data_IF_295005009150
#
_entry.id   IF_295005009150
#
_cell.length_a   1.000
_cell.length_b   1.000
_cell.length_c   1.000
_cell.angle_alpha   90.00
_cell.angle_beta   90.00
_cell.angle_gamma   90.00
#
_symmetry.space_group_name_H-M   'P 1'
#
loop_
_entity.id
_entity.type
_entity.pdbx_description
1 polymer ?
#
# COMPACT_ATOMS: atom_id res chain seq x y z
N UNK A 1 19.32 -15.63 1.43
CA UNK A 1 18.15 -15.90 2.55
C UNK A 1 16.94 -15.97 1.27
N UNK A 2 15.51 -16.64 0.90
CA UNK A 2 14.70 -16.67 -0.44
C UNK A 2 13.60 -15.86 0.04
N UNK A 3 13.87 -14.97 -0.62
CA UNK A 3 12.22 -14.12 -0.47
C UNK A 3 11.42 -15.32 -1.05
N UNK A 4 9.84 -15.00 -0.82
CA UNK A 4 8.58 -15.39 -0.74
C UNK A 4 7.34 -14.63 -1.26
N UNK A 5 6.86 -14.82 -1.98
CA UNK A 5 5.19 -14.62 -2.10
C UNK A 5 4.05 -14.23 -1.05
N UNK A 6 4.13 -13.09 0.08
CA UNK A 6 3.11 -13.60 1.18
C UNK A 6 1.78 -13.96 0.62
N UNK A 7 1.57 -14.75 1.65
CA UNK A 7 -0.06 -15.13 1.55
C UNK A 7 -0.85 -14.08 1.38
N UNK A 8 -1.76 -13.75 0.61
CA UNK A 8 -3.22 -13.03 0.95
C UNK A 8 -3.55 -12.90 2.20
N UNK A 9 -4.21 -11.80 2.58
CA UNK A 9 -5.16 -12.16 4.26
C UNK A 9 -6.26 -12.26 3.73
N UNK A 10 -6.96 -12.61 2.75
CA UNK A 10 -8.28 -12.99 2.21
C UNK A 10 -8.03 -13.99 0.80
N UNK A 11 -9.43 -14.65 1.03
CA UNK A 11 -9.85 -15.07 -0.41
C UNK A 11 -9.76 -14.04 -1.82
N UNK A 12 -8.82 -14.54 -2.85
CA UNK A 12 -9.33 -13.66 -3.89
C UNK A 12 -10.48 -13.40 -4.33
N UNK A 13 -11.19 -13.81 -4.22
CA UNK A 13 -13.23 -13.53 -4.30
C UNK A 13 -13.50 -12.59 -3.34
N UNK A 14 -13.11 -12.45 -2.42
CA UNK A 14 -13.49 -11.65 -1.53
C UNK A 14 -13.85 -10.56 -1.03
N UNK A 15 -13.25 -9.62 -2.06
CA UNK A 15 -12.91 -7.64 -2.27
C UNK A 15 -14.07 -7.52 -3.25
N UNK A 16 -14.74 -8.81 -3.99
CA UNK A 16 -15.68 -8.04 -4.98
C UNK A 16 -17.11 -7.63 -4.20
N UNK A 17 -17.39 -6.91 -5.08
CA UNK A 17 -17.65 -6.12 -6.57
C UNK A 17 -16.72 -4.99 -6.19
N UNK A 18 -16.12 -4.94 -5.28
CA UNK A 18 -14.81 -3.59 -5.38
C UNK A 18 -13.72 -3.75 -6.08
N UNK A 19 -12.96 -5.17 -6.15
CA UNK A 19 -11.87 -5.68 -6.65
C UNK A 19 -12.16 -6.98 -7.13
N UNK A 20 -11.77 -7.44 -8.56
CA UNK A 20 -12.27 -8.84 -9.16
C UNK A 20 -11.35 -9.43 -8.38
N UNK A 21 -11.55 -10.57 -8.48
CA UNK A 21 -10.30 -11.86 -8.50
C UNK A 21 -9.72 -11.72 -9.69
N UNK A 22 -10.20 -11.72 -10.92
CA UNK A 22 -9.16 -11.20 -12.20
C UNK A 22 -8.23 -10.26 -11.90
N UNK A 23 -8.53 -8.97 -11.30
CA UNK A 23 -7.10 -8.33 -10.90
C UNK A 23 -6.40 -8.15 -10.06
N UNK A 24 -7.05 -9.21 -8.61
CA UNK A 24 -6.02 -10.24 -7.75
C UNK A 24 -5.07 -11.63 -8.05
N UNK A 25 -5.03 -11.73 -9.10
CA UNK A 25 -5.02 -12.89 -10.13
C UNK A 25 -3.34 -12.15 -10.91
N UNK A 26 -4.04 -11.07 -11.42
CA UNK A 26 -2.77 -10.34 -11.93
C UNK A 26 -1.74 -9.67 -11.41
N UNK A 27 -2.50 -8.65 -10.35
CA UNK A 27 -1.72 -8.14 -9.11
C UNK A 27 -0.79 -8.45 -8.52
N UNK A 28 -1.85 -9.69 -7.56
CA UNK A 28 -0.79 -10.52 -6.72
C UNK A 28 0.26 -11.27 -7.12
N UNK A 29 -0.98 -12.33 -8.15
CA UNK A 29 0.25 -13.82 -8.93
C UNK A 29 0.68 -13.11 -9.45
N UNK A 30 1.01 -12.09 -10.59
CA UNK A 30 1.74 -11.83 -12.22
C UNK A 30 2.57 -10.73 -11.14
N UNK A 31 2.29 -9.64 -10.79
CA UNK A 31 2.74 -8.00 -10.80
C UNK A 31 3.90 -8.42 -9.33
N UNK A 32 3.30 -8.67 -8.29
CA UNK A 32 3.98 -8.87 -7.25
C UNK A 32 4.95 -9.96 -6.88
N UNK A 33 4.21 -11.47 -7.67
CA UNK A 33 4.92 -12.43 -8.03
C UNK A 33 6.61 -12.09 -8.51
N UNK A 34 6.51 -11.25 -9.49
CA UNK A 34 7.26 -11.13 -10.66
C UNK A 34 8.87 -10.02 -9.84
N UNK A 35 8.35 -9.14 -8.71
CA UNK A 35 8.65 -8.42 -7.99
C UNK A 35 10.12 -9.20 -6.92
N UNK A 36 9.06 -10.10 -6.40
CA UNK A 36 9.99 -11.11 -5.81
C UNK A 36 11.07 -11.76 -6.57
N UNK A 37 10.16 -12.49 -7.33
CA UNK A 37 11.69 -13.44 -8.48
C UNK A 37 12.55 -12.68 -8.88
N UNK A 38 12.12 -10.91 -9.80
CA UNK A 38 13.42 -10.83 -9.79
C UNK A 38 14.84 -9.91 -8.56
N UNK A 39 13.52 -10.07 -7.32
CA UNK A 39 14.14 -9.76 -6.31
C UNK A 39 15.21 -10.28 -5.75
N UNK A 40 14.80 -11.89 -5.69
CA UNK A 40 15.89 -13.01 -5.66
C UNK A 40 17.02 -13.03 -6.62
N UNK A 41 16.40 -12.88 -7.64
CA UNK A 41 17.61 -12.90 -8.84
C UNK A 41 19.05 -12.09 -8.59
N UNK A 42 18.48 -10.50 -8.09
CA UNK A 42 19.41 -9.23 -8.15
C UNK A 42 20.23 -9.74 -7.26
N UNK A 43 19.62 -10.07 -5.98
CA UNK A 43 20.43 -10.07 -4.63
C UNK A 43 21.27 -11.82 -4.32
N UNK A 44 21.10 -12.07 -5.46
CA UNK A 44 22.09 -13.43 -5.23
C UNK A 44 23.88 -13.19 -5.21
N UNK A 45 24.21 -13.66 -4.52
CA UNK A 45 25.90 -13.22 -4.73
C UNK A 45 26.30 -11.76 -4.10
N UNK A 46 25.25 -11.23 -3.26
CA UNK A 46 25.47 -9.86 -3.04
C UNK A 46 25.40 -9.71 -1.70
N UNK A 47 25.83 -8.82 -1.15
CA UNK A 47 25.60 -8.10 0.05
C UNK A 47 23.71 -8.28 0.89
N UNK A 48 22.73 -8.29 -0.11
CA UNK A 48 21.86 -8.14 0.16
C UNK A 48 21.06 -9.46 0.42
N UNK A 49 21.73 -10.89 0.49
CA UNK A 49 21.19 -12.02 -0.29
C UNK A 49 20.69 -12.70 0.87
N UNK A 50 21.30 -12.50 2.13
CA UNK A 50 20.78 -12.98 3.44
C UNK A 50 20.08 -12.04 4.31
N UNK A 51 19.66 -10.54 4.29
CA UNK A 51 19.37 -9.37 4.74
C UNK A 51 17.68 -9.66 4.74
N UNK A 52 16.75 -9.26 5.65
CA UNK A 52 15.54 -9.01 5.48
C UNK A 52 15.09 -8.15 4.74
N UNK A 53 13.45 -8.11 4.19
CA UNK A 53 12.93 -7.49 2.91
C UNK A 53 13.19 -5.67 3.42
N UNK A 54 12.57 -5.76 4.92
CA UNK A 54 13.03 -4.10 5.28
C UNK A 54 14.46 -3.69 5.37
N UNK A 55 15.86 -4.01 5.81
CA UNK A 55 16.75 -3.83 5.65
C UNK A 55 17.29 -4.06 4.23
N UNK A 56 17.20 -4.62 3.20
CA UNK A 56 16.86 -4.71 1.75
C UNK A 56 16.52 -3.12 1.10
N UNK A 57 15.50 -2.75 1.52
CA UNK A 57 14.78 -1.80 1.01
C UNK A 57 15.25 -0.34 1.65
N UNK A 58 15.84 -0.58 2.62
CA UNK A 58 16.49 0.81 3.35
C UNK A 58 18.29 0.66 3.04
N UNK A 59 18.58 0.15 2.37
CA UNK A 59 19.70 -0.09 2.63
C UNK A 59 20.50 -0.24 0.56
N UNK A 60 19.52 -0.62 -0.33
CA UNK A 60 19.85 -0.48 -1.69
C UNK A 60 18.98 0.64 -2.69
N UNK A 61 19.39 0.30 -3.49
CA UNK A 61 19.22 1.51 -4.39
C UNK A 61 18.97 0.84 -6.06
N UNK A 62 18.17 1.58 -6.86
CA UNK A 62 18.36 0.99 -8.31
C UNK A 62 17.21 -0.43 -8.55
N UNK A 63 17.85 -1.00 -9.27
CA UNK A 63 16.72 -2.28 -9.49
C UNK A 63 16.74 -3.13 -8.03
N UNK A 64 17.29 -3.27 -7.64
CA UNK A 64 17.26 -3.98 -6.38
C UNK A 64 16.45 -3.48 -5.12
N UNK A 65 16.68 -1.76 -4.88
CA UNK A 65 15.29 -1.24 -4.52
C UNK A 65 13.95 -1.15 -5.03
N UNK A 66 14.00 -0.81 -6.15
CA UNK A 66 12.65 -1.14 -6.86
C UNK A 66 11.62 -2.14 -6.52
N UNK A 67 12.76 -3.46 -6.63
CA UNK A 67 11.72 -5.01 -6.77
C UNK A 67 11.85 -4.97 -5.40
N UNK A 68 12.69 -4.99 -4.16
CA UNK A 68 12.35 -4.84 -2.75
C UNK A 68 11.08 -3.81 -2.14
N UNK A 69 10.91 -2.96 -2.50
CA UNK A 69 10.45 -1.63 -2.64
C UNK A 69 8.58 -2.07 -2.53
N UNK A 70 8.51 -2.51 -4.07
CA UNK A 70 7.26 -3.14 -4.22
C UNK A 70 6.94 -4.40 -3.20
N UNK A 71 7.68 -5.25 -3.26
CA UNK A 71 7.51 -6.56 -3.09
C UNK A 71 6.51 -5.76 -1.43
N UNK A 72 7.43 -5.22 -0.76
CA UNK A 72 6.94 -4.73 0.77
C UNK A 72 5.67 -3.79 0.36
N UNK A 73 5.66 -2.60 -0.23
CA UNK A 73 4.32 -2.23 -0.44
C UNK A 73 3.15 -2.87 -1.00
N UNK A 74 3.84 -3.93 -1.59
CA UNK A 74 2.52 -4.71 -2.45
C UNK A 74 1.60 -5.31 -1.05
N UNK A 75 2.54 -6.12 -0.22
CA UNK A 75 2.26 -6.77 0.91
C UNK A 75 1.65 -5.99 2.26
N UNK A 76 2.08 -4.93 2.34
CA UNK A 76 1.44 -3.73 2.94
C UNK A 76 0.14 -3.14 2.57
N UNK A 77 -0.29 -3.17 1.07
CA UNK A 77 -1.12 -2.55 0.45
C UNK A 77 -2.27 -3.76 0.34
N UNK A 78 -1.98 -4.92 0.73
CA UNK A 78 -3.21 -6.25 0.95
C UNK A 78 -3.64 -6.29 2.39
N UNK A 79 -2.85 -5.85 3.15
CA UNK A 79 -3.18 -5.84 4.79
C UNK A 79 -3.96 -4.84 4.84
N UNK A 80 -3.96 -3.69 4.04
CA UNK A 80 -4.62 -2.19 4.32
C UNK A 80 -6.42 -2.58 3.57
N UNK A 81 -6.06 -3.97 3.14
CA UNK A 81 -7.62 -3.97 2.92
C UNK A 81 -8.36 -5.26 3.38
N UNK A 82 -9.45 -5.01 3.31
CA UNK A 82 -10.50 -6.80 4.21
C UNK A 82 -11.71 -6.60 3.76
N UNK A 83 -12.31 -7.63 2.86
CA UNK A 83 -13.60 -7.99 2.98
C UNK A 83 -14.78 -7.92 3.77
N UNK A 84 -14.52 -7.51 4.87
CA UNK A 84 -15.06 -6.73 6.11
C UNK A 84 -14.85 -5.44 6.53
N UNK A 85 -14.01 -4.87 5.24
CA UNK A 85 -13.56 -3.65 5.31
C UNK A 85 -14.62 -2.42 5.00
N UNK A 86 -14.17 -1.02 4.79
CA UNK A 86 -14.75 0.43 5.19
C UNK A 86 -15.48 0.82 6.27
N UNK A 87 -16.35 1.37 6.17
CA UNK A 87 -16.76 2.25 7.17
C UNK A 87 -15.97 3.38 7.90
N UNK A 88 -15.82 3.88 9.35
CA UNK A 88 -14.62 4.66 9.70
C UNK A 88 -13.56 4.10 10.73
N UNK A 89 -12.91 4.79 10.82
CA UNK A 89 -11.83 4.19 11.72
C UNK A 89 -11.90 4.54 13.41
N UNK A 90 -11.52 3.86 14.87
CA UNK A 90 -11.67 3.80 15.61
C UNK A 90 -10.63 4.46 16.66
N UNK A 91 -10.91 4.28 17.99
CA UNK A 91 -10.25 4.99 18.52
C UNK A 91 -8.78 5.80 18.59
N UNK A 92 -7.24 5.62 19.00
CA UNK A 92 -6.99 6.83 18.96
C UNK A 92 -6.59 7.36 17.03
N UNK A 93 -6.61 6.57 16.52
CA UNK A 93 -6.69 6.65 15.50
C UNK A 93 -7.63 7.71 14.81
N UNK A 94 -8.81 7.44 15.02
CA UNK A 94 -10.03 8.09 14.68
C UNK A 94 -9.46 9.76 15.76
N UNK A 95 -9.65 9.61 16.70
CA UNK A 95 -8.83 10.67 17.67
C UNK A 95 -8.05 11.43 16.46
N UNK A 96 -7.45 11.34 16.45
CA UNK A 96 -5.78 11.61 15.48
C UNK A 96 -6.25 12.28 14.16
N UNK A 97 -6.98 11.82 13.72
CA UNK A 97 -7.90 11.77 11.69
C UNK A 97 -8.53 13.14 12.57
N UNK A 98 -9.28 12.97 13.36
CA UNK A 98 -10.34 14.29 13.33
C UNK A 98 -9.35 15.16 14.13
N UNK A 99 -8.57 15.02 14.99
CA UNK A 99 -7.60 16.57 15.46
C UNK A 99 -7.26 16.84 14.14
N UNK A 100 -6.36 16.13 13.22
CA UNK A 100 -6.06 16.91 11.88
C UNK A 100 -6.59 17.07 10.90
N UNK A 101 -7.97 17.41 10.49
CA UNK A 101 -8.45 17.16 9.23
C UNK A 101 -9.94 17.65 9.77
N UNK A 102 -10.46 17.31 10.74
CA UNK A 102 -11.44 17.81 11.47
C UNK A 102 -12.84 17.27 11.26
N UNK A 103 -12.35 15.86 10.20
CA UNK A 103 -13.67 15.15 10.16
C UNK A 103 -13.09 13.88 9.62
N UNK A 104 -13.56 12.53 9.33
CA UNK A 104 -13.31 11.58 8.92
C UNK A 104 -13.68 11.89 6.97
N UNK A 105 -14.68 12.44 7.18
CA UNK A 105 -15.04 12.55 5.78
C UNK A 105 -13.68 14.05 5.08
N UNK A 106 -13.52 14.29 5.85
CA UNK A 106 -12.65 15.59 5.72
C UNK A 106 -10.92 15.28 5.36
N UNK A 107 -10.60 14.00 5.89
CA UNK A 107 -9.56 12.91 5.72
C UNK A 107 -9.79 12.21 4.40
N UNK A 108 -10.65 11.69 4.17
CA UNK A 108 -11.37 10.51 3.47
C UNK A 108 -11.78 11.57 1.76
N UNK A 109 -11.89 12.46 1.30
CA UNK A 109 -11.57 13.53 0.76
C UNK A 109 -10.24 14.14 0.37
N UNK A 110 -9.43 14.61 1.31
CA UNK A 110 -7.69 15.04 1.51
C UNK A 110 -7.18 13.73 0.51
N UNK A 111 -7.68 12.53 1.30
CA UNK A 111 -6.87 11.48 1.02
C UNK A 111 -7.43 11.10 -0.56
N UNK A 112 -8.24 10.90 -0.75
CA UNK A 112 -8.93 10.34 -1.92
C UNK A 112 -8.48 11.60 -3.58
N UNK A 113 -8.38 12.81 -3.29
CA UNK A 113 -7.64 13.93 -3.71
C UNK A 113 -6.47 13.84 -3.76
N UNK A 114 -5.21 13.32 -3.08
CA UNK A 114 -4.06 13.03 -3.11
C UNK A 114 -4.06 11.68 -3.93
N UNK A 115 -4.70 11.12 -3.45
CA UNK A 115 -4.31 9.65 -4.53
C UNK A 115 -5.13 9.83 -6.13
N UNK A 116 -5.85 10.46 -6.28
CA UNK A 116 -6.35 10.94 -7.43
C UNK A 116 -5.48 11.52 -8.22
N UNK A 117 -4.83 12.95 -7.73
CA UNK A 117 -3.79 13.64 -8.22
C UNK A 117 -2.60 13.07 -8.14
N UNK A 118 -1.67 12.14 -7.99
CA UNK A 118 -0.87 11.47 -8.18
C UNK A 118 -0.45 11.62 -9.52
N UNK A 119 0.27 12.01 -9.68
CA UNK A 119 0.34 12.08 -11.15
C UNK A 119 1.75 10.90 -12.05
N UNK A 120 1.03 9.98 -12.84
CA UNK A 120 1.74 9.12 -13.43
C UNK A 120 1.40 7.27 -12.36
N UNK A 121 2.36 6.74 -12.12
CA UNK A 121 2.76 5.65 -11.14
C UNK A 121 2.77 5.93 -9.44
N UNK A 122 2.65 5.14 -8.85
CA UNK A 122 2.87 5.70 -7.44
C UNK A 122 1.96 4.91 -5.98
N UNK A 123 1.89 5.75 -5.08
CA UNK A 123 1.25 5.25 -4.11
C UNK A 123 1.03 6.52 -2.95
N UNK A 124 -0.15 5.94 -2.55
CA UNK A 124 -0.78 7.47 -1.82
C UNK A 124 -0.81 6.73 -0.24
N UNK A 125 -0.27 8.09 0.68
CA UNK A 125 -0.07 7.10 2.00
C UNK A 125 -0.46 7.77 3.29
N UNK A 126 -1.42 7.33 4.08
CA UNK A 126 -1.33 7.75 5.38
C UNK A 126 -0.20 7.58 6.37
N UNK A 127 0.12 8.44 7.20
CA UNK A 127 2.09 8.20 7.61
C UNK A 127 1.68 9.19 8.71
N UNK A 128 2.45 8.33 9.92
CA UNK A 128 2.48 8.80 11.38
C UNK A 128 4.48 9.48 10.92
N UNK A 129 4.10 10.95 11.29
CA UNK A 129 5.59 11.56 11.47
C UNK A 129 6.18 11.02 12.78
N UNK A 130 7.47 11.37 12.61
CA UNK A 130 8.44 11.35 14.22
C UNK A 130 7.50 12.45 15.49
N UNK A 131 7.13 13.20 14.95
CA UNK A 131 6.19 14.08 15.70
C UNK A 131 5.36 13.62 16.35
N UNK A 132 4.58 12.26 15.68
CA UNK A 132 3.13 11.93 16.23
C UNK A 132 2.27 12.45 15.71
N UNK A 133 2.43 13.01 14.49
CA UNK A 133 1.40 14.32 14.11
C UNK A 133 0.84 13.27 12.75
N UNK A 134 0.27 13.25 11.95
CA UNK A 134 -0.60 12.22 10.76
C UNK A 134 -0.46 13.17 9.40
N UNK A 135 0.05 12.49 8.53
CA UNK A 135 0.16 13.39 7.49
C UNK A 135 -0.48 12.09 5.96
N UNK A 136 -0.55 12.85 4.76
CA UNK A 136 -1.40 12.38 3.72
C UNK A 136 0.20 12.44 2.59
N UNK A 137 1.13 11.78 2.28
CA UNK A 137 2.36 11.29 1.52
C UNK A 137 1.96 10.92 0.03
N UNK A 138 2.44 10.92 -1.15
CA UNK A 138 2.62 10.56 -2.11
C UNK A 138 3.46 10.26 -2.67
N UNK A 139 3.86 8.92 -3.24
CA UNK A 139 4.72 8.80 -3.76
C UNK A 139 5.26 8.20 -4.90
N UNK A 140 5.72 8.39 -6.27
CA UNK A 140 6.36 7.76 -7.13
C UNK A 140 6.96 6.89 -7.17
N UNK A 141 6.49 5.94 -8.26
CA UNK A 141 6.75 4.49 -9.07
C UNK A 141 7.38 3.36 -7.27
N UNK A 142 7.91 3.09 -7.14
CA UNK A 142 8.39 2.50 -5.88
C UNK A 142 8.91 3.07 -4.49
N UNK A 143 9.05 3.65 -4.25
CA UNK A 143 9.46 5.14 -3.55
C UNK A 143 8.17 4.75 -2.01
N UNK A 144 8.87 4.85 -1.11
CA UNK A 144 8.07 4.02 0.22
C UNK A 144 8.27 4.93 1.41
N UNK A 145 7.33 5.48 2.32
CA UNK A 145 7.82 5.69 3.88
C UNK A 145 8.82 4.98 4.46
N UNK A 146 8.85 3.65 4.58
CA UNK A 146 9.75 2.51 4.79
C UNK A 146 11.28 3.26 4.89
N UNK A 147 11.76 4.19 3.83
CA UNK A 147 12.86 4.80 3.61
C UNK A 147 13.26 6.05 4.38
N UNK A 148 11.99 6.48 5.38
CA UNK A 148 11.72 7.64 5.98
C UNK A 148 11.26 7.32 7.40
N UNK A 149 11.50 8.99 8.01
CA UNK A 149 11.55 8.59 9.82
C UNK A 149 9.62 8.42 9.72
N UNK A 150 8.82 8.37 8.67
CA UNK A 150 7.40 8.23 8.60
C UNK A 150 6.94 6.26 8.98
N UNK A 151 6.05 6.51 9.81
CA UNK A 151 5.60 5.05 9.99
C UNK A 151 4.03 5.24 8.92
N UNK A 152 4.52 4.10 8.19
CA UNK A 152 3.02 3.70 6.76
C UNK A 152 1.82 3.59 8.14
N UNK A 153 0.91 3.92 7.87
CA UNK A 153 -0.61 3.56 8.20
C UNK A 153 -1.91 2.71 7.23
N UNK A 154 -1.69 3.49 6.16
CA UNK A 154 -2.48 2.70 5.10
C UNK A 154 -2.20 3.65 4.01
N UNK A 155 -2.44 2.68 3.14
CA UNK A 155 -1.67 2.76 1.35
C UNK A 155 -2.91 2.20 0.84
N UNK A 156 -3.09 3.13 -0.82
CA UNK A 156 -3.70 2.88 -1.69
C UNK A 156 -2.80 2.57 -2.98
N UNK A 157 -2.26 1.46 -4.02
CA UNK A 157 -1.49 1.17 -5.14
C UNK A 157 -2.60 2.42 -5.94
N UNK A 158 -2.11 3.41 -6.45
CA UNK A 158 -2.39 4.39 -7.67
C UNK A 158 -1.64 3.86 -9.04
N UNK A 159 -0.58 2.81 -9.11
CA UNK A 159 -0.24 2.65 -10.61
C UNK A 159 -2.00 1.86 -11.64
N UNK A 160 -1.37 1.80 -12.90
CA UNK A 160 -3.10 1.55 -13.45
C UNK A 160 -2.90 -0.02 -13.05
N UNK A 161 -2.10 -0.70 -13.49
CA UNK A 161 -2.39 -1.97 -13.35
C UNK A 161 -3.19 -2.62 -11.82
N UNK A 162 -2.65 -1.77 -10.77
CA UNK A 162 -4.07 -1.65 -9.17
C UNK A 162 -5.75 -1.62 -9.78
N UNK A 163 -5.66 -1.08 -10.63
CA UNK A 163 -7.57 -0.62 -11.29
C UNK A 163 -7.80 -1.04 -12.57
N UNK A 164 -6.70 -0.88 -13.74
CA UNK A 164 -7.25 -1.03 -15.16
C UNK A 164 -7.86 -2.51 -15.15
N UNK A 165 -8.13 -3.17 -15.07
CA UNK A 165 -9.13 -4.47 -15.47
C UNK A 165 -10.80 -4.02 -14.65
N UNK A 166 -10.64 -3.53 -13.57
CA UNK A 166 -12.04 -3.29 -13.12
C UNK A 166 -12.40 -2.00 -13.70
N UNK A 167 -11.95 -1.35 -13.39
CA UNK A 167 -12.27 0.62 -13.81
C UNK A 167 -11.47 1.20 -14.97
N UNK A 168 -10.60 0.47 -15.71
CA UNK A 168 -10.09 1.22 -17.08
C UNK A 168 -9.82 2.23 -16.29
N UNK A 169 -9.46 3.34 -16.97
CA UNK A 169 -8.57 4.79 -17.40
C UNK A 169 -9.43 5.60 -15.59
N UNK A 170 -10.54 4.72 -15.07
CA UNK A 170 -11.43 5.65 -14.32
C UNK A 170 -10.58 5.59 -12.59
N UNK A 171 -9.61 6.16 -12.47
CA UNK A 171 -8.82 5.81 -10.77
C UNK A 171 -9.77 6.61 -10.22
N UNK A 172 -10.77 7.77 -10.37
CA UNK A 172 -11.26 8.44 -9.11
C UNK A 172 -12.31 7.38 -8.53
N UNK A 173 -13.35 6.25 -9.80
CA UNK A 173 -13.53 5.45 -9.30
C UNK A 173 -13.39 3.98 -8.31
N UNK A 174 -12.05 4.09 -8.99
CA UNK A 174 -10.82 2.85 -8.09
C UNK A 174 -10.73 3.52 -6.88
N UNK A 175 -10.71 4.76 -6.82
CA UNK A 175 -10.69 5.51 -5.58
C UNK A 175 -11.90 5.56 -4.18
N UNK A 176 -12.52 5.69 -5.07
CA UNK A 176 -14.25 6.18 -4.08
C UNK A 176 -14.08 4.09 -3.50
N UNK A 177 -14.18 3.04 -4.63
CA UNK A 177 -14.14 1.29 -4.33
C UNK A 177 -13.39 1.41 -3.29
N UNK A 178 -12.35 1.51 -2.95
CA UNK A 178 -11.27 1.23 -1.71
C UNK A 178 -11.66 1.79 -0.85
N UNK A 179 -12.37 2.79 -0.92
CA UNK A 179 -13.19 3.37 0.81
C UNK A 179 -14.40 2.38 1.15
N UNK A 180 -14.89 1.22 0.38
CA UNK A 180 -15.52 0.09 1.00
C UNK A 180 -14.82 -1.12 1.33
N UNK A 181 -13.36 -1.14 1.20
CA UNK A 181 -12.48 -2.60 1.57
C UNK A 181 -11.78 -1.64 2.43
N UNK A 182 -11.08 -0.77 2.99
CA UNK A 182 -10.57 -0.33 3.68
C UNK A 182 -10.56 -1.05 5.05
N UNK A 183 -8.73 -2.02 5.79
CA UNK A 183 -8.78 -2.37 6.75
C UNK A 183 -8.26 -1.05 8.05
N UNK A 184 -9.56 -0.67 8.85
CA UNK A 184 -9.52 0.24 9.52
C UNK A 184 -8.21 -0.12 10.84
N UNK A 185 -8.72 -2.05 11.23
CA UNK A 185 -8.13 -2.24 12.47
C UNK A 185 -6.53 -2.42 12.57
N UNK A 186 -5.89 -2.72 10.85
CA UNK A 186 -4.96 -2.75 10.39
C UNK A 186 -4.03 -1.48 10.67
N UNK A 187 -4.91 -0.31 10.13
CA UNK A 187 -4.38 1.21 10.11
C UNK A 187 -4.31 1.80 11.67
N UNK A 188 -4.71 1.39 12.51
CA UNK A 188 -5.07 1.20 14.25
C UNK A 188 -3.91 0.70 15.02
N UNK A 189 -3.99 -0.71 14.33
CA UNK A 189 -2.50 -1.17 14.83
C UNK A 189 -1.05 -0.73 14.30
N UNK A 190 -1.36 -0.32 13.60
CA UNK A 190 0.11 0.32 12.74
C UNK A 190 0.09 1.80 13.39
N UNK A 191 -0.80 2.24 14.00
CA UNK A 191 -0.97 3.77 14.95
C UNK A 191 -0.17 3.69 15.97
N UNK A 192 -0.50 2.64 16.55
CA UNK A 192 -0.33 2.36 18.47
C UNK A 192 1.58 2.52 18.49
#
# INVERSE_FOLDING_TARGET
MEHKLPPLPFDKKALAPHMSEETLEFHYGKHQQAYVTNLNNLIKGTEFENLSLEEIVKKSSGGVFNNSAQVWNHTFFWNCLSPQGGGAPKGALADAINAKWGSHDAFKEAFSKAAVGNFGSGWTWLVKKADGSLDIVSTSNAATPLTTDAKALLTIDVWEHAYYIDYRNARPKFVEAFWNIVNWDFAGKNFA
#
